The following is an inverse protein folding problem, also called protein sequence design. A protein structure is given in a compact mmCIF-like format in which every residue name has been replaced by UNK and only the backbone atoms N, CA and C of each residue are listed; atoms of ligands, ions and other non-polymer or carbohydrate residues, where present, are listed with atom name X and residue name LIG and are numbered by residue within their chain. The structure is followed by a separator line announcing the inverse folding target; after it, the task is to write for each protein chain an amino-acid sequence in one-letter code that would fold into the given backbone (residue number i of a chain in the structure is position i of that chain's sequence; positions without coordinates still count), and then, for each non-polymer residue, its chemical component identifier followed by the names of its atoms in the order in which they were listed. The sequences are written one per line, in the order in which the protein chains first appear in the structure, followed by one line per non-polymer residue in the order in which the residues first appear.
data_IF_520023238318
#
_entry.id   IF_520023238318
#
_cell.length_a   1.000
_cell.length_b   1.000
_cell.length_c   1.000
_cell.angle_alpha   90.00
_cell.angle_beta   90.00
_cell.angle_gamma   90.00
#
_symmetry.space_group_name_H-M   'P 1'
#
loop_
_entity.id
_entity.type
_entity.pdbx_description
1 polymer ?
#
# COMPACT_ATOMS: atom_id res chain seq x y z
N UNK A 1 25.74 16.40 -24.73
CA UNK A 1 25.77 14.94 -24.46
C UNK A 1 24.79 14.30 -23.61
N UNK A 2 23.23 15.02 -23.66
CA UNK A 2 22.16 14.00 -23.13
C UNK A 2 22.44 12.32 -23.34
N UNK A 3 22.49 11.38 -22.28
CA UNK A 3 21.95 9.89 -22.97
C UNK A 3 20.33 10.29 -23.19
N UNK A 4 20.11 9.81 -24.18
CA UNK A 4 18.34 9.52 -24.36
C UNK A 4 18.12 8.47 -23.01
N UNK A 5 17.59 8.98 -21.52
CA UNK A 5 17.24 8.33 -20.64
C UNK A 5 15.86 7.72 -20.96
N UNK A 6 15.98 6.09 -21.05
CA UNK A 6 14.74 5.55 -21.79
C UNK A 6 13.22 6.05 -20.96
N UNK A 7 12.33 6.57 -20.70
CA UNK A 7 11.00 6.60 -20.32
C UNK A 7 10.74 5.98 -19.08
N UNK A 8 11.21 4.42 -19.40
CA UNK A 8 11.21 3.08 -18.59
C UNK A 8 11.95 3.45 -17.29
N UNK A 9 12.95 4.08 -17.60
CA UNK A 9 14.27 4.55 -16.53
C UNK A 9 13.65 5.41 -16.14
N UNK A 10 12.75 6.32 -16.29
CA UNK A 10 12.35 7.35 -15.73
C UNK A 10 10.86 7.03 -14.11
N UNK A 11 9.88 6.19 -15.01
CA UNK A 11 9.33 5.88 -14.28
C UNK A 11 9.59 4.93 -12.97
N UNK A 12 10.41 3.83 -13.59
CA UNK A 12 11.19 3.01 -12.46
C UNK A 12 11.73 3.97 -11.13
N UNK A 13 12.19 5.06 -11.52
CA UNK A 13 13.19 5.80 -10.80
C UNK A 13 12.32 6.71 -10.18
N UNK A 14 11.26 7.52 -10.15
CA UNK A 14 10.29 7.82 -9.47
C UNK A 14 9.48 6.62 -8.56
N UNK A 15 8.96 5.44 -9.29
CA UNK A 15 8.64 4.61 -8.07
C UNK A 15 9.52 4.31 -7.03
N UNK A 16 10.54 3.95 -7.37
CA UNK A 16 12.27 3.56 -6.41
C UNK A 16 11.71 4.56 -5.12
N UNK A 17 11.58 5.89 -5.55
CA UNK A 17 11.75 7.37 -4.82
C UNK A 17 10.43 7.28 -4.04
N UNK A 18 9.11 6.82 -4.44
CA UNK A 18 7.79 6.97 -3.89
C UNK A 18 8.03 5.91 -2.51
N UNK A 19 8.42 4.51 -3.30
CA UNK A 19 8.60 3.28 -2.02
C UNK A 19 9.53 3.38 -0.89
N UNK A 20 10.70 4.10 -1.88
CA UNK A 20 11.58 4.49 -0.18
C UNK A 20 10.98 5.73 0.73
N UNK A 21 10.41 6.89 0.09
CA UNK A 21 9.97 8.03 1.04
C UNK A 21 8.73 7.36 1.94
N UNK A 22 7.94 6.10 1.38
CA UNK A 22 6.81 5.20 2.00
C UNK A 22 7.32 4.34 2.99
N UNK A 23 8.65 4.00 2.95
CA UNK A 23 9.29 2.86 3.93
C UNK A 23 9.99 3.98 4.92
N UNK A 24 10.64 5.02 4.73
CA UNK A 24 10.52 6.01 5.63
C UNK A 24 9.96 6.06 6.53
N UNK A 25 8.12 6.65 5.96
CA UNK A 25 7.23 7.08 6.96
C UNK A 25 6.76 5.67 7.41
N UNK A 26 7.03 4.45 7.02
CA UNK A 26 6.55 3.68 7.73
C UNK A 26 7.67 3.53 8.80
N UNK A 27 8.87 3.65 9.15
CA UNK A 27 9.74 3.95 10.07
C UNK A 27 9.63 4.76 10.90
N UNK A 28 8.94 6.20 10.62
CA UNK A 28 8.50 6.97 11.43
C UNK A 28 7.29 6.95 11.93
N UNK A 29 6.51 6.28 11.35
CA UNK A 29 5.20 5.41 12.17
C UNK A 29 5.50 4.84 13.34
N UNK A 30 6.41 3.96 12.90
CA UNK A 30 6.80 2.61 13.94
C UNK A 30 7.32 3.13 15.11
N UNK A 31 8.57 3.74 14.77
CA UNK A 31 8.88 4.62 16.33
C UNK A 31 8.26 5.73 16.91
N UNK A 32 7.78 6.65 16.40
CA UNK A 32 6.66 7.63 16.91
C UNK A 32 5.18 6.47 17.46
N UNK A 33 4.48 5.53 17.14
CA UNK A 33 3.67 4.43 18.00
C UNK A 33 4.32 3.83 19.33
N UNK A 34 5.72 3.29 19.01
CA UNK A 34 6.58 2.88 20.24
C UNK A 34 6.60 3.85 21.22
N UNK A 35 7.32 4.95 21.06
CA UNK A 35 7.19 6.04 22.13
C UNK A 35 6.38 6.65 22.50
N UNK A 36 5.01 6.95 21.75
CA UNK A 36 3.61 6.86 22.42
C UNK A 36 3.18 5.57 23.18
N UNK A 37 3.83 4.60 22.89
CA UNK A 37 3.02 3.43 23.75
C UNK A 37 3.87 3.32 25.12
N UNK A 38 5.03 4.08 24.69
CA UNK A 38 6.21 4.01 25.96
C UNK A 38 5.69 5.12 26.78
N UNK A 39 4.97 6.43 26.50
CA UNK A 39 4.43 7.41 27.43
C UNK A 39 3.56 7.34 27.72
N UNK A 40 2.88 6.86 27.43
CA UNK A 40 1.34 6.47 28.12
C UNK A 40 1.48 4.90 29.05
N UNK A 41 2.73 4.28 29.09
CA UNK A 41 2.86 3.46 29.96
C UNK A 41 2.11 1.96 29.95
N UNK A 42 1.37 1.72 28.28
CA UNK A 42 0.37 0.39 27.92
C UNK A 42 1.25 -1.04 28.36
N UNK A 43 0.35 -1.06 29.71
CA UNK A 43 0.62 -2.65 30.14
C UNK A 43 0.67 -3.92 29.10
N UNK A 44 1.42 -5.09 29.14
CA UNK A 44 1.23 -6.22 28.54
C UNK A 44 2.18 -6.22 27.44
N UNK A 45 3.93 -5.66 27.88
CA UNK A 45 5.15 -6.01 27.45
C UNK A 45 5.62 -6.91 27.34
N UNK A 46 5.37 -7.61 26.44
CA UNK A 46 6.65 -8.80 26.23
C UNK A 46 6.90 -9.09 24.43
N UNK A 47 8.46 -9.69 25.07
CA UNK A 47 9.31 -9.65 23.62
C UNK A 47 8.31 -10.63 22.67
N UNK A 48 7.53 -11.78 23.10
CA UNK A 48 6.65 -12.33 22.04
C UNK A 48 5.65 -11.48 21.39
N UNK A 49 4.89 -10.43 22.07
CA UNK A 49 3.81 -9.45 21.45
C UNK A 49 4.91 -8.59 20.98
N UNK A 50 5.71 -8.04 20.70
CA UNK A 50 6.35 -6.84 20.21
C UNK A 50 7.05 -7.88 19.11
N UNK A 51 7.46 -8.92 18.71
CA UNK A 51 7.50 -9.72 17.77
C UNK A 51 6.65 -9.78 16.45
N UNK A 52 5.34 -10.74 17.25
CA UNK A 52 4.08 -10.63 16.67
C UNK A 52 3.44 -9.33 15.88
N UNK A 53 3.54 -8.32 16.34
CA UNK A 53 3.28 -6.79 16.17
C UNK A 53 4.33 -6.45 15.09
N UNK A 54 5.67 -6.45 15.42
CA UNK A 54 6.63 -6.43 14.43
C UNK A 54 6.27 -7.14 12.93
N UNK A 55 6.04 -7.74 13.02
CA UNK A 55 6.05 -8.84 11.77
C UNK A 55 4.42 -8.88 11.00
N UNK A 56 3.17 -8.38 11.47
CA UNK A 56 2.66 -7.68 11.21
C UNK A 56 2.48 -6.44 10.74
N UNK A 57 2.91 -5.76 11.41
CA UNK A 57 3.17 -4.50 11.34
C UNK A 57 4.06 -4.09 9.63
N UNK A 58 5.09 -4.76 9.44
CA UNK A 58 5.41 -5.15 8.22
C UNK A 58 5.18 -5.62 7.78
N UNK A 59 4.43 -6.93 7.46
CA UNK A 59 3.48 -7.38 6.11
C UNK A 59 2.41 -5.94 5.85
N UNK A 60 1.82 -6.05 6.50
CA UNK A 60 0.89 -4.28 6.20
C UNK A 60 1.29 -3.35 5.44
N UNK A 61 2.34 -2.74 6.15
CA UNK A 61 2.88 -1.71 5.73
C UNK A 61 3.80 -2.10 4.15
N UNK A 62 4.35 -3.47 3.90
CA UNK A 62 4.80 -3.76 2.08
C UNK A 62 4.04 -4.00 1.50
N UNK A 63 2.58 -4.57 2.06
CA UNK A 63 1.38 -4.56 0.96
C UNK A 63 0.71 -3.44 0.67
N UNK A 64 0.54 -2.37 1.60
CA UNK A 64 0.33 -0.48 1.63
C UNK A 64 0.88 -0.24 0.39
N UNK A 65 2.32 -0.31 0.63
CA UNK A 65 3.10 0.02 -0.67
C UNK A 65 3.12 -0.01 -1.73
N UNK A 66 2.85 -1.64 -1.97
CA UNK A 66 2.25 -1.95 -3.29
C UNK A 66 1.54 -1.64 -3.78
N UNK A 67 0.32 -1.33 -2.98
CA UNK A 67 -1.08 -0.75 -3.61
C UNK A 67 -0.99 1.00 -4.09
N UNK A 68 0.06 1.62 -3.43
CA UNK A 68 0.38 2.79 -4.01
C UNK A 68 0.60 2.96 -5.69
N UNK A 69 1.05 2.08 -6.46
CA UNK A 69 1.29 1.51 -7.32
C UNK A 69 -0.10 2.02 -8.69
N UNK A 70 -0.65 1.53 -8.19
CA UNK A 70 -1.95 2.20 -9.17
C UNK A 70 -2.39 3.32 -8.66
N UNK A 71 -1.94 3.75 -7.69
CA UNK A 71 -2.25 5.51 -7.34
C UNK A 71 -1.61 6.37 -8.03
N UNK A 72 -0.21 5.71 -8.53
CA UNK A 72 0.78 6.02 -9.55
C UNK A 72 0.28 6.47 -11.14
N UNK A 73 -0.60 5.61 -10.88
CA UNK A 73 -0.67 5.86 -12.99
C UNK A 73 -1.93 6.35 -13.15
N UNK A 74 -3.03 6.62 -11.86
CA UNK A 74 -4.41 7.44 -11.83
C UNK A 74 -3.22 8.89 -11.66
N UNK A 75 -2.35 9.11 -10.58
CA UNK A 75 -2.21 10.47 -10.73
C UNK A 75 -1.30 11.22 -12.31
N UNK A 76 -0.71 9.90 -12.97
CA UNK A 76 -0.13 10.18 -14.36
C UNK A 76 -1.13 10.71 -15.25
N UNK A 77 -2.29 9.89 -14.89
CA UNK A 77 -3.60 9.58 -16.01
C UNK A 77 -4.35 11.10 -15.86
N UNK A 78 -4.36 11.47 -14.86
CA UNK A 78 -5.67 12.80 -14.42
C UNK A 78 -4.36 14.02 -14.30
N UNK A 79 -3.46 13.67 -14.66
CA UNK A 79 -2.45 14.97 -14.38
C UNK A 79 -2.59 16.02 -13.86
N UNK A 80 -2.47 15.31 -12.58
CA UNK A 80 -2.91 16.60 -11.11
C UNK A 80 -3.21 15.76 -9.93
N UNK A 81 -3.31 16.30 -8.85
CA UNK A 81 -3.21 15.57 -7.22
C UNK A 81 -4.09 14.92 -6.91
N UNK A 82 -5.63 16.16 -7.33
CA UNK A 82 -7.10 15.66 -7.56
C UNK A 82 -7.41 14.05 -7.24
N UNK A 83 -6.99 13.57 -8.55
CA UNK A 83 -7.62 12.31 -9.13
C UNK A 83 -7.16 11.01 -8.34
N UNK A 84 -5.67 10.91 -8.69
CA UNK A 84 -5.11 9.89 -7.25
C UNK A 84 -5.96 10.35 -5.69
N UNK A 85 -5.83 11.49 -5.21
CA UNK A 85 -6.96 11.76 -4.05
C UNK A 85 -7.62 10.72 -3.95
N UNK A 86 -8.55 11.27 -4.65
CA UNK A 86 -10.15 11.23 -4.97
C UNK A 86 -10.16 9.42 -5.30
N UNK A 87 -9.62 9.08 -5.59
CA UNK A 87 -9.40 7.49 -6.00
C UNK A 87 -8.95 6.74 -4.62
N UNK A 88 -8.03 7.26 -4.13
CA UNK A 88 -7.45 6.75 -3.08
C UNK A 88 -8.23 6.74 -1.74
N UNK A 89 -9.15 7.97 -1.47
CA UNK A 89 -10.44 7.95 -0.44
C UNK A 89 -11.51 6.76 -0.83
N UNK A 90 -11.59 7.10 -2.00
CA UNK A 90 -13.29 6.12 -2.77
C UNK A 90 -12.63 4.91 -2.57
N UNK A 91 -11.30 4.40 -2.94
CA UNK A 91 -10.95 2.71 -2.59
C UNK A 91 -11.14 2.55 -1.16
N UNK A 92 -10.64 3.38 -0.12
CA UNK A 92 -10.80 3.22 1.15
C UNK A 92 -12.18 3.04 1.70
N UNK A 93 -12.84 4.32 1.41
CA UNK A 93 -14.32 4.24 1.82
C UNK A 93 -15.24 2.57 1.08
N UNK A 94 -14.63 1.95 -0.22
CA UNK A 94 -15.12 0.77 -0.34
C UNK A 94 -14.43 -0.07 -0.09
N UNK A 95 -13.51 -0.36 0.97
CA UNK A 95 -12.76 -1.38 1.27
C UNK A 95 -13.08 -1.28 2.66
N UNK A 96 -14.11 -0.93 3.47
CA UNK A 96 -15.26 -0.67 4.53
C UNK A 96 -16.13 -1.44 4.66
N UNK A 97 -16.80 -1.18 3.18
CA UNK A 97 -18.23 -1.63 2.68
C UNK A 97 -17.98 -3.27 2.08
N UNK A 98 -16.49 -3.40 1.34
CA UNK A 98 -16.44 -4.79 0.85
C UNK A 98 -15.90 -5.89 2.53
N UNK A 99 -15.26 -4.93 3.28
CA UNK A 99 -15.30 -5.72 4.44
C UNK A 99 -16.46 -6.36 5.20
N UNK A 100 -17.22 -5.40 5.50
CA UNK A 100 -18.57 -5.53 6.25
C UNK A 100 -19.54 -6.49 5.60
N UNK A 101 -19.37 -6.93 4.14
CA UNK A 101 -20.17 -8.23 3.42
C UNK A 101 -19.56 -9.49 3.98
N UNK A 102 -18.07 -9.70 4.34
CA UNK A 102 -17.45 -10.84 4.90
C UNK A 102 -16.50 -11.01 3.19
N UNK A 103 -15.89 -9.97 2.55
CA UNK A 103 -15.11 -10.39 1.35
C UNK A 103 -13.88 -9.51 1.50
N UNK A 104 -14.00 -8.78 2.82
CA UNK A 104 -12.67 -7.94 2.62
C UNK A 104 -11.17 -8.78 2.34
N UNK A 105 -11.01 -9.93 2.89
CA UNK A 105 -9.80 -10.74 2.18
C UNK A 105 -9.49 -10.82 0.72
N UNK A 106 -10.40 -10.27 -0.09
CA UNK A 106 -10.33 -10.34 -1.91
C UNK A 106 -10.56 -8.99 -2.25
N UNK A 107 -10.43 -8.12 -1.62
CA UNK A 107 -10.73 -6.98 -1.93
C UNK A 107 -9.10 -5.76 -1.60
N UNK A 108 -8.51 -5.47 -2.47
CA UNK A 108 -6.55 -5.07 -2.70
C UNK A 108 -6.98 -3.96 -1.57
N UNK A 109 -7.50 -3.10 -1.41
CA UNK A 109 -7.37 -1.89 -0.08
C UNK A 109 -8.17 -2.27 1.29
N UNK A 110 -8.71 -3.31 1.13
CA UNK A 110 -9.16 -4.00 2.30
C UNK A 110 -7.95 -4.44 3.01
N UNK A 111 -6.70 -5.31 2.20
CA UNK A 111 -6.17 -6.64 2.82
C UNK A 111 -5.42 -6.15 3.98
N UNK A 112 -4.57 -5.11 3.69
CA UNK A 112 -3.85 -4.63 4.62
C UNK A 112 -4.33 -4.43 5.83
N UNK A 113 -5.74 -4.02 5.97
CA UNK A 113 -6.50 -3.84 7.17
C UNK A 113 -7.05 -4.82 8.04
N UNK A 114 -7.45 -5.97 7.08
CA UNK A 114 -7.70 -7.44 7.09
C UNK A 114 -6.48 -8.01 8.28
N UNK A 115 -5.50 -7.80 7.86
CA UNK A 115 -4.29 -8.23 8.92
C UNK A 115 -4.45 -8.03 9.94
N UNK A 116 -5.01 -6.37 10.55
CA UNK A 116 -4.58 -5.58 11.69
C UNK A 116 -5.47 -6.60 12.39
N UNK A 117 -6.65 -7.16 11.72
CA UNK A 117 -8.18 -7.39 12.76
C UNK A 117 -7.09 -8.44 13.61
N UNK A 118 -7.73 -8.70 14.87
CA UNK A 118 -8.00 -10.06 15.96
C UNK A 118 -8.18 -11.05 14.85
N UNK A 119 -7.10 -12.24 15.18
CA UNK A 119 -7.34 -13.79 14.67
C UNK A 119 -8.35 -14.18 15.24
N UNK A 120 -9.43 -15.11 14.41
CA UNK A 120 -10.70 -15.55 13.93
C UNK A 120 -11.69 -14.78 14.72
N UNK A 121 -11.84 -13.48 13.58
CA UNK A 121 -13.09 -12.79 13.56
C UNK A 121 -13.87 -12.76 12.20
N UNK A 122 -14.51 -13.48 12.36
CA UNK A 122 -15.10 -14.36 11.24
C UNK A 122 -14.83 -13.44 9.59
N UNK A 123 -15.39 -14.08 8.68
CA UNK A 123 -15.08 -13.54 7.31
C UNK A 123 -13.53 -12.60 7.40
N UNK A 124 -12.49 -12.10 8.07
CA UNK A 124 -11.85 -11.49 8.50
C UNK A 124 -10.20 -12.51 8.21
N UNK A 125 -10.56 -13.15 7.94
CA UNK A 125 -9.33 -14.47 7.55
C UNK A 125 -8.10 -14.16 5.91
N UNK A 126 -7.17 -13.90 6.16
CA UNK A 126 -5.87 -13.78 5.21
C UNK A 126 -6.23 -14.68 4.78
N UNK A 127 -6.69 -15.22 3.34
CA UNK A 127 -6.37 -16.50 2.30
C UNK A 127 -4.87 -16.33 1.67
N UNK A 128 -4.22 -16.64 0.93
CA UNK A 128 -3.23 -17.00 0.00
C UNK A 128 -3.33 -16.22 -1.15
N UNK A 129 -4.58 -16.43 -2.24
CA UNK A 129 -5.08 -15.78 -2.96
C UNK A 129 -4.99 -14.05 -2.39
N UNK A 130 -5.28 -13.24 -1.09
CA UNK A 130 -5.17 -11.88 -0.67
C UNK A 130 -4.06 -11.53 -1.32
N UNK A 131 -2.69 -11.96 -0.92
CA UNK A 131 -1.75 -11.62 -1.43
C UNK A 131 -1.57 -11.96 -2.77
N UNK A 132 -1.83 -12.67 -3.57
CA UNK A 132 -2.04 -12.25 -4.98
C UNK A 132 -2.76 -11.15 -5.52
N UNK A 133 -4.08 -11.25 -4.91
CA UNK A 133 -4.60 -10.18 -5.54
C UNK A 133 -3.87 -9.19 -5.59
N UNK A 134 -3.20 -8.67 -4.17
CA UNK A 134 -2.58 -7.12 -4.13
C UNK A 134 -1.20 -6.88 -4.63
N UNK A 135 -0.34 -8.09 -5.16
CA UNK A 135 0.75 -8.43 -6.13
C UNK A 135 -0.01 -7.90 -7.58
N UNK A 136 -0.87 -8.30 -8.19
CA UNK A 136 -1.53 -7.97 -9.38
C UNK A 136 -1.73 -6.98 -9.70
N UNK A 137 -2.48 -6.56 -8.53
CA UNK A 137 -3.17 -4.95 -8.86
C UNK A 137 -1.72 -3.96 -8.67
N UNK A 138 -0.41 -4.38 -7.99
CA UNK A 138 0.26 -3.58 -7.82
C UNK A 138 1.01 -3.72 -9.26
N UNK A 139 1.39 -4.42 -9.86
CA UNK A 139 1.85 -4.84 -11.19
C UNK A 139 1.04 -4.22 -12.52
N UNK A 140 -0.65 -4.27 -12.28
CA UNK A 140 -1.26 -3.50 -13.24
C UNK A 140 -1.04 -2.25 -12.88
N UNK A 141 -0.88 -1.36 -11.95
CA UNK A 141 -0.79 0.04 -11.53
C UNK A 141 1.19 -0.02 -12.17
N UNK A 142 1.68 -0.66 -12.29
CA UNK A 142 2.75 -0.50 -11.95
C UNK A 142 3.26 -0.57 -14.02
N UNK A 143 3.00 -1.76 -14.91
CA UNK A 143 2.94 -1.67 -16.31
C UNK A 143 2.07 -0.91 -16.66
N UNK A 144 0.63 -0.54 -16.03
CA UNK A 144 -0.13 0.90 -16.77
C UNK A 144 0.61 2.06 -16.96
N UNK A 145 1.19 2.64 -15.43
CA UNK A 145 1.84 3.62 -15.50
C UNK A 145 3.08 3.50 -16.65
N UNK A 146 3.58 2.78 -16.90
CA UNK A 146 4.88 2.56 -17.91
C UNK A 146 4.02 2.67 -19.27
N UNK A 147 3.21 1.84 -19.71
CA UNK A 147 2.14 2.09 -20.51
C UNK A 147 1.82 3.41 -21.30
N UNK A 148 1.21 4.35 -20.45
CA UNK A 148 0.73 5.19 -20.28
C UNK A 148 2.12 6.58 -20.68
N UNK A 149 3.12 6.21 -20.16
CA UNK A 149 4.40 7.21 -20.64
C UNK A 149 4.97 6.87 -21.78
N UNK A 150 4.37 5.77 -22.41
CA UNK A 150 5.08 5.39 -23.61
C UNK A 150 3.60 5.90 -24.89
N UNK A 151 2.58 5.96 -24.68
CA UNK A 151 1.39 6.24 -25.95
C UNK A 151 0.81 7.97 -25.66
N UNK A 152 1.45 8.36 -24.51
CA UNK A 152 0.67 9.39 -24.07
C UNK A 152 1.56 11.05 -24.71
N UNK A 153 2.48 10.84 -25.54
CA UNK A 153 3.53 11.58 -26.00
C UNK A 153 3.43 11.53 -27.61
N UNK A 154 2.84 10.18 -28.28
CA UNK A 154 2.04 10.21 -29.57
C UNK A 154 0.94 10.91 -30.01
N UNK A 155 0.74 11.81 -29.41
CA UNK A 155 -0.31 12.63 -29.92
C UNK A 155 0.16 14.23 -29.85
#
# INVERSE_FOLDING_TARGET
MSLPVSRQAIVSAKFIVVFGWSAILVLVLLISGLLMGYIISIPGWSEHVFKEFLNKYILISVLTILLSSPVAFIAGYGRGIIAPIAFVIFMLIMAQFVALVGWGPYFPWAIPGVISVKDGTEGMEIVFASYIIVLITSLIGYFGTIAWWKYADQK
#
